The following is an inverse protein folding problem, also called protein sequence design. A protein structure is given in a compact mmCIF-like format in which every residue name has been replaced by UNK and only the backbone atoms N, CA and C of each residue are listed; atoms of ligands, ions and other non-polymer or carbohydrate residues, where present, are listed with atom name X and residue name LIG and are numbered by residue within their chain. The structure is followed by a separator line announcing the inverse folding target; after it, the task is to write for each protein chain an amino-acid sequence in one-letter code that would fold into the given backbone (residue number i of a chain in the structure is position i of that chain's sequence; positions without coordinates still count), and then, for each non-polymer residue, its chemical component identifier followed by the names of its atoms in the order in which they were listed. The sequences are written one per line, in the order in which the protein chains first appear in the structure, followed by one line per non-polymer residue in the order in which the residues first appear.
data_IF_549816820807
#
_entry.id   IF_549816820807
#
_cell.length_a   1.000
_cell.length_b   1.000
_cell.length_c   1.000
_cell.angle_alpha   90.00
_cell.angle_beta   90.00
_cell.angle_gamma   90.00
#
_symmetry.space_group_name_H-M   'P 1'
#
loop_
_entity.id
_entity.type
_entity.pdbx_description
1 polymer ?
#
# COMPACT_ATOMS: atom_id res chain seq x y z
N UNK A 1 -21.79 0.59 -29.23
CA UNK A 1 -21.69 -0.88 -28.78
C UNK A 1 -21.63 -0.60 -27.63
N UNK A 2 -22.01 -1.45 -26.48
CA UNK A 2 -21.83 -1.20 -24.80
C UNK A 2 -20.40 -1.16 -24.37
N UNK A 3 -20.45 -0.65 -23.55
CA UNK A 3 -19.41 -0.53 -22.88
C UNK A 3 -18.57 -0.53 -21.44
N UNK A 4 -19.19 -1.45 -21.12
CA UNK A 4 -19.17 -2.10 -19.65
C UNK A 4 -18.21 -3.49 -20.01
N UNK A 5 -17.59 -3.77 -18.90
CA UNK A 5 -17.12 -4.49 -19.01
C UNK A 5 -17.31 -5.63 -18.29
N UNK A 6 -18.37 -6.70 -18.79
CA UNK A 6 -18.67 -7.48 -18.06
C UNK A 6 -18.42 -8.93 -18.13
N UNK A 7 -18.20 -9.83 -17.12
CA UNK A 7 -17.41 -11.10 -17.25
C UNK A 7 -18.21 -11.97 -18.32
N UNK A 8 -17.23 -12.78 -18.82
CA UNK A 8 -17.65 -13.86 -20.22
C UNK A 8 -19.22 -14.73 -19.16
N UNK A 9 -18.98 -15.22 -18.11
CA UNK A 9 -19.40 -15.70 -16.88
C UNK A 9 -20.80 -15.54 -17.01
N UNK A 10 -20.87 -13.77 -16.98
CA UNK A 10 -22.41 -13.61 -16.48
C UNK A 10 -23.45 -12.72 -17.51
N UNK A 11 -22.54 -12.89 -18.84
CA UNK A 11 -22.75 -12.77 -20.40
C UNK A 11 -23.62 -14.58 -20.35
N UNK A 12 -22.63 -15.59 -20.03
CA UNK A 12 -23.21 -16.63 -20.54
C UNK A 12 -24.22 -16.98 -19.64
N UNK A 13 -24.23 -16.77 -18.69
CA UNK A 13 -25.31 -17.30 -17.86
C UNK A 13 -26.78 -16.34 -18.37
N UNK A 14 -26.51 -15.37 -18.49
CA UNK A 14 -27.93 -14.25 -19.40
C UNK A 14 -28.34 -14.91 -20.36
N UNK A 15 -27.25 -15.39 -21.18
CA UNK A 15 -28.30 -16.37 -22.71
C UNK A 15 -28.22 -17.72 -22.59
N UNK A 16 -28.00 -18.20 -21.45
CA UNK A 16 -27.84 -20.16 -21.36
C UNK A 16 -27.02 -20.79 -21.37
N UNK A 17 -25.79 -20.14 -21.96
CA UNK A 17 -24.74 -20.90 -22.37
C UNK A 17 -23.43 -21.06 -21.70
N UNK A 18 -22.77 -22.39 -22.00
CA UNK A 18 -21.75 -22.59 -21.22
C UNK A 18 -20.49 -21.26 -20.87
N UNK A 19 -20.15 -21.02 -19.52
CA UNK A 19 -19.47 -19.60 -19.83
C UNK A 19 -17.81 -20.05 -19.95
N UNK A 20 -17.11 -21.44 -19.73
CA UNK A 20 -16.33 -21.57 -20.26
C UNK A 20 -15.81 -21.72 -21.64
N UNK A 21 -17.14 -22.89 -22.41
CA UNK A 21 -16.99 -22.76 -23.92
C UNK A 21 -17.26 -21.35 -24.67
N UNK A 22 -18.10 -20.00 -23.83
CA UNK A 22 -17.41 -19.22 -24.51
C UNK A 22 -16.35 -18.29 -24.06
N UNK A 23 -15.80 -18.53 -23.04
CA UNK A 23 -14.75 -18.09 -23.20
C UNK A 23 -13.52 -18.21 -24.06
N UNK A 24 -13.16 -19.53 -24.32
CA UNK A 24 -12.74 -20.17 -24.85
C UNK A 24 -13.10 -20.05 -26.70
N UNK A 25 -14.22 -19.90 -27.02
CA UNK A 25 -14.96 -19.44 -28.21
C UNK A 25 -14.43 -18.10 -28.61
N UNK A 26 -14.67 -16.72 -27.45
CA UNK A 26 -14.06 -15.32 -27.17
C UNK A 26 -12.90 -15.49 -27.48
N UNK A 27 -11.66 -16.15 -26.98
CA UNK A 27 -10.84 -15.70 -27.02
C UNK A 27 -9.78 -16.77 -28.39
N UNK A 28 -10.50 -18.29 -29.22
CA UNK A 28 -9.99 -18.00 -30.24
C UNK A 28 -10.63 -17.63 -31.76
N UNK A 29 -11.35 -17.08 -31.57
CA UNK A 29 -12.60 -17.03 -32.95
C UNK A 29 -12.84 -15.52 -32.92
N UNK A 30 -12.87 -15.31 -31.51
CA UNK A 30 -14.02 -13.35 -31.16
C UNK A 30 -12.95 -11.83 -31.26
N UNK A 31 -11.74 -12.60 -30.42
CA UNK A 31 -10.64 -11.62 -30.13
C UNK A 31 -9.56 -11.96 -31.29
N UNK A 32 -8.67 -11.05 -31.72
CA UNK A 32 -7.98 -11.13 -32.06
C UNK A 32 -6.31 -11.83 -31.52
N UNK A 33 -6.51 -12.43 -30.20
CA UNK A 33 -5.62 -13.01 -29.81
C UNK A 33 -4.70 -13.54 -30.51
N UNK A 34 -5.11 -14.55 -31.44
CA UNK A 34 -4.38 -15.47 -32.44
C UNK A 34 -3.39 -14.13 -33.13
N UNK A 35 -3.61 -13.11 -33.25
CA UNK A 35 -2.76 -12.32 -34.34
C UNK A 35 -2.35 -10.83 -33.43
N UNK A 36 -2.71 -10.95 -31.92
CA UNK A 36 -2.63 -9.94 -31.15
C UNK A 36 -0.73 -9.74 -31.16
N UNK A 37 0.34 -8.49 -31.44
CA UNK A 37 1.21 -8.78 -32.06
C UNK A 37 2.23 -8.81 -30.51
N UNK A 38 1.54 -8.60 -29.02
CA UNK A 38 2.34 -8.91 -27.85
C UNK A 38 2.26 -10.10 -27.49
N UNK A 39 1.66 -11.61 -28.45
CA UNK A 39 1.22 -12.69 -27.40
C UNK A 39 2.25 -13.54 -27.66
N UNK A 40 3.48 -12.79 -28.39
CA UNK A 40 5.11 -13.82 -27.83
C UNK A 40 5.88 -13.64 -26.60
N UNK A 41 5.89 -12.59 -26.38
CA UNK A 41 6.45 -11.96 -25.07
C UNK A 41 4.71 -11.53 -23.97
N UNK A 42 4.18 -11.79 -24.02
CA UNK A 42 2.85 -11.41 -23.04
C UNK A 42 2.96 -12.05 -21.61
N UNK A 43 3.98 -12.95 -21.67
CA UNK A 43 4.13 -13.70 -20.16
C UNK A 43 4.75 -12.73 -19.58
N UNK A 44 6.10 -11.79 -20.23
CA UNK A 44 7.03 -11.55 -19.41
C UNK A 44 6.89 -9.92 -19.70
N UNK A 45 6.07 -9.52 -20.50
CA UNK A 45 5.72 -7.83 -20.77
C UNK A 45 4.69 -7.53 -21.48
N UNK A 46 3.84 -6.74 -20.80
CA UNK A 46 2.49 -5.56 -22.31
C UNK A 46 3.28 -4.17 -22.26
N UNK A 47 2.87 -3.84 -23.53
CA UNK A 47 3.10 -2.29 -23.75
C UNK A 47 1.61 -1.97 -24.31
N UNK A 48 1.52 -0.51 -23.64
CA UNK A 48 0.66 0.66 -24.24
C UNK A 48 0.81 1.31 -24.03
N UNK A 49 2.08 2.15 -25.54
CA UNK A 49 2.38 3.38 -25.25
C UNK A 49 1.58 4.93 -25.61
N UNK A 50 0.33 4.47 -26.39
CA UNK A 50 -0.99 5.78 -26.61
C UNK A 50 -1.48 5.40 -25.25
N UNK A 51 -1.32 4.72 -24.05
CA UNK A 51 -1.62 5.52 -22.55
C UNK A 51 -0.83 6.33 -21.60
N UNK A 52 0.76 6.55 -22.41
CA UNK A 52 1.61 7.55 -22.33
C UNK A 52 0.64 8.63 -21.58
N UNK A 53 0.72 9.24 -20.44
CA UNK A 53 -0.23 10.81 -20.26
C UNK A 53 1.52 11.65 -19.33
N UNK A 54 1.00 13.02 -18.88
CA UNK A 54 2.14 13.61 -18.11
C UNK A 54 2.23 13.06 -16.91
N UNK A 55 1.58 12.35 -16.10
CA UNK A 55 1.51 11.69 -14.89
C UNK A 55 1.36 10.71 -14.78
N UNK A 56 2.65 9.68 -14.22
CA UNK A 56 2.58 8.69 -14.41
C UNK A 56 2.32 8.13 -13.04
N UNK A 57 2.65 5.99 -12.85
CA UNK A 57 2.79 5.88 -11.42
C UNK A 57 3.71 4.79 -11.94
N UNK A 58 4.84 4.44 -11.23
CA UNK A 58 5.37 3.15 -10.92
C UNK A 58 5.01 2.17 -9.86
N UNK A 59 4.50 1.25 -9.45
CA UNK A 59 4.75 0.21 -8.79
C UNK A 59 4.50 -1.30 -8.75
N UNK A 60 4.56 -2.23 -7.77
CA UNK A 60 5.28 -3.30 -7.82
C UNK A 60 3.78 -3.89 -7.28
N UNK A 61 3.39 -4.91 -7.76
CA UNK A 61 2.43 -6.03 -7.42
C UNK A 61 2.69 -7.28 -7.32
N UNK A 62 1.87 -8.58 -6.76
CA UNK A 62 1.71 -9.61 -6.99
C UNK A 62 0.53 -9.91 -7.56
N UNK A 63 -0.02 -10.68 -8.40
CA UNK A 63 -1.15 -11.19 -9.58
C UNK A 63 -1.48 -12.57 -9.06
N UNK A 64 -0.69 -12.91 -8.70
CA UNK A 64 -0.34 -14.99 -8.04
C UNK A 64 0.91 -14.98 -6.75
N UNK A 65 0.23 -15.88 -6.31
CA UNK A 65 1.23 -16.05 -4.97
C UNK A 65 2.48 -16.63 -5.72
N UNK A 66 3.71 -15.58 -5.73
CA UNK A 66 4.92 -15.88 -5.92
C UNK A 66 5.64 -15.08 -6.75
N UNK A 67 4.42 -14.40 -8.03
CA UNK A 67 4.85 -13.50 -9.15
C UNK A 67 4.79 -12.04 -8.67
N UNK A 68 5.49 -11.15 -8.77
CA UNK A 68 5.96 -9.90 -9.00
C UNK A 68 6.11 -9.56 -10.46
N UNK A 69 5.09 -8.34 -10.53
CA UNK A 69 4.86 -7.45 -11.99
C UNK A 69 5.46 -6.05 -11.38
N UNK A 70 5.79 -5.27 -12.14
CA UNK A 70 6.19 -4.29 -12.05
C UNK A 70 4.94 -3.74 -13.09
N UNK A 71 3.59 -2.64 -12.56
CA UNK A 71 2.82 -1.81 -13.10
C UNK A 71 3.38 -0.27 -13.58
N UNK A 72 3.33 -0.14 -14.77
CA UNK A 72 3.38 1.60 -15.30
C UNK A 72 1.94 2.10 -15.33
N UNK A 73 1.01 3.04 -14.74
CA UNK A 73 0.35 3.50 -15.28
C UNK A 73 0.35 5.18 -15.18
N UNK A 74 -1.14 5.54 -16.03
CA UNK A 74 -1.58 7.27 -16.06
C UNK A 74 -2.41 7.39 -14.82
N UNK A 75 -1.91 8.24 -14.18
CA UNK A 75 -2.93 8.90 -13.16
C UNK A 75 -3.98 9.49 -13.96
N UNK A 76 -4.28 10.40 -14.34
CA UNK A 76 -5.14 11.01 -15.39
C UNK A 76 -6.22 10.41 -16.09
N UNK A 77 -6.05 8.39 -16.20
CA UNK A 77 -7.12 7.67 -16.73
C UNK A 77 -8.35 7.63 -15.10
N UNK A 78 -7.53 7.66 -13.91
CA UNK A 78 -8.07 7.67 -12.56
C UNK A 78 -8.27 5.80 -12.59
N UNK A 79 -7.50 5.01 -12.71
CA UNK A 79 -7.76 3.40 -12.62
C UNK A 79 -9.07 2.81 -13.96
N UNK A 80 -9.36 3.67 -14.70
CA UNK A 80 -10.19 3.40 -16.04
C UNK A 80 -9.62 2.64 -16.89
N UNK A 81 -10.38 2.68 -18.04
CA UNK A 81 -9.52 2.23 -19.55
C UNK A 81 -8.53 3.00 -19.96
N UNK A 82 -7.45 2.79 -20.18
CA UNK A 82 -6.08 3.20 -20.48
C UNK A 82 -5.47 4.09 -19.70
N UNK A 83 -5.24 3.64 -18.31
CA UNK A 83 -4.77 3.07 -17.19
C UNK A 83 -3.22 3.18 -17.38
N UNK A 84 -3.51 1.59 -17.67
CA UNK A 84 -2.15 0.37 -17.62
C UNK A 84 -1.26 1.30 -18.74
N UNK A 85 -0.52 1.31 -18.48
CA UNK A 85 0.91 1.74 -19.77
C UNK A 85 1.73 0.53 -19.91
N UNK A 86 2.26 -0.03 -19.18
CA UNK A 86 3.23 -1.31 -18.77
C UNK A 86 3.07 -2.18 -17.62
N UNK A 87 2.83 -3.41 -18.14
CA UNK A 87 2.97 -4.29 -17.09
C UNK A 87 4.34 -5.24 -17.60
N UNK A 88 5.30 -5.28 -16.66
CA UNK A 88 6.31 -6.59 -16.90
C UNK A 88 6.57 -7.00 -15.26
N UNK A 89 6.90 -8.16 -16.22
CA UNK A 89 7.25 -9.18 -15.04
C UNK A 89 8.57 -9.30 -14.77
N UNK A 90 8.52 -9.26 -13.23
CA UNK A 90 9.59 -8.94 -11.91
C UNK A 90 10.07 -7.88 -11.60
N UNK A 91 11.12 -7.63 -10.93
CA UNK A 91 11.27 -6.15 -10.67
C UNK A 91 12.67 -5.59 -10.59
N UNK A 92 13.33 -6.36 -11.68
CA UNK A 92 14.86 -5.96 -11.62
C UNK A 92 14.70 -5.35 -12.78
N UNK A 93 15.72 -3.80 -12.26
CA UNK A 93 15.74 -2.66 -13.00
C UNK A 93 16.56 -2.75 -14.43
N UNK A 94 17.31 -3.29 -14.78
CA UNK A 94 17.76 -3.71 -16.09
C UNK A 94 16.42 -3.85 -17.09
N UNK A 95 16.17 -5.08 -16.67
CA UNK A 95 15.02 -5.92 -17.15
C UNK A 95 13.78 -4.55 -17.45
N UNK A 96 13.49 -3.79 -16.46
CA UNK A 96 12.48 -2.98 -16.53
C UNK A 96 12.94 -1.74 -17.55
N UNK A 97 13.67 -1.33 -17.81
CA UNK A 97 14.62 -0.06 -17.77
C UNK A 97 14.63 -0.39 -19.63
N UNK A 98 15.28 -1.99 -20.40
CA UNK A 98 15.22 -2.41 -21.26
C UNK A 98 13.74 -2.41 -22.26
N UNK A 99 12.47 -3.07 -21.25
CA UNK A 99 11.55 -2.93 -21.92
C UNK A 99 10.63 -1.60 -21.74
N UNK A 100 10.87 -0.99 -21.04
CA UNK A 100 10.66 0.59 -21.04
C UNK A 100 11.20 1.27 -22.08
N UNK A 101 12.12 1.06 -22.45
CA UNK A 101 12.96 2.15 -23.46
C UNK A 101 12.19 1.77 -25.06
N UNK A 102 11.40 0.52 -25.01
CA UNK A 102 10.86 0.11 -26.33
C UNK A 102 9.68 0.65 -26.57
N UNK A 103 9.71 1.99 -26.13
CA UNK A 103 8.76 2.54 -26.05
C UNK A 103 9.45 4.28 -26.35
N UNK A 104 9.22 4.70 -27.80
CA UNK A 104 9.69 5.67 -28.42
C UNK A 104 9.56 6.60 -27.16
N UNK A 105 11.04 7.38 -27.89
CA UNK A 105 12.10 8.62 -26.80
C UNK A 105 11.03 9.52 -26.75
N UNK A 106 10.06 10.36 -27.57
CA UNK A 106 9.32 11.32 -28.03
C UNK A 106 8.37 11.16 -26.81
N UNK A 107 7.73 10.34 -26.79
CA UNK A 107 6.53 9.95 -25.55
C UNK A 107 7.19 10.03 -24.60
N UNK A 108 8.33 9.50 -23.78
CA UNK A 108 8.94 9.29 -22.57
C UNK A 108 9.22 10.86 -22.36
N UNK A 109 9.81 11.43 -23.16
CA UNK A 109 10.19 12.87 -23.12
C UNK A 109 8.94 13.71 -22.31
N UNK A 110 7.56 13.44 -22.72
CA UNK A 110 6.50 14.03 -22.66
C UNK A 110 5.87 13.96 -20.84
N UNK A 111 6.33 12.86 -20.57
CA UNK A 111 6.26 12.73 -19.35
C UNK A 111 7.21 13.47 -18.03
N UNK A 112 6.39 14.21 -17.52
CA UNK A 112 6.47 15.74 -16.54
C UNK A 112 6.69 15.30 -15.15
N UNK A 113 6.00 14.07 -14.58
CA UNK A 113 6.30 13.55 -13.40
C UNK A 113 5.94 12.44 -13.46
N UNK A 114 6.61 11.45 -12.52
CA UNK A 114 6.57 9.85 -11.66
C UNK A 114 6.72 9.67 -10.99
N UNK A 115 5.30 9.51 -10.02
CA UNK A 115 5.31 8.92 -8.96
C UNK A 115 6.05 7.11 -8.51
N UNK A 116 6.92 7.23 -7.77
CA UNK A 116 7.28 5.76 -7.17
C UNK A 116 7.36 5.85 -5.96
N UNK A 117 7.32 4.54 -5.25
CA UNK A 117 7.94 4.36 -4.03
C UNK A 117 9.69 4.89 -3.40
N UNK A 118 9.93 4.73 -2.16
CA UNK A 118 11.13 4.80 -1.69
C UNK A 118 12.40 3.81 -2.54
N UNK A 119 12.33 2.85 -3.04
CA UNK A 119 13.19 1.95 -3.67
C UNK A 119 13.77 2.30 -4.72
N UNK A 120 15.03 1.80 -4.54
CA UNK A 120 16.42 2.66 -4.77
C UNK A 120 15.99 2.11 -6.78
N UNK A 121 15.94 1.04 -7.05
CA UNK A 121 15.52 0.36 -8.47
C UNK A 121 14.74 1.24 -9.12
N UNK A 122 13.01 1.80 -8.08
CA UNK A 122 12.06 2.44 -9.07
C UNK A 122 12.86 3.57 -9.08
N UNK A 123 14.09 4.51 -8.33
CA UNK A 123 14.19 5.51 -8.72
C UNK A 123 15.52 5.45 -9.61
N UNK A 124 16.38 4.63 -10.37
CA UNK A 124 17.15 3.91 -11.29
C UNK A 124 16.02 3.99 -12.67
N UNK A 125 15.28 3.56 -12.44
CA UNK A 125 14.27 3.35 -13.77
C UNK A 125 13.44 4.46 -14.27
N UNK A 126 13.09 5.02 -13.10
CA UNK A 126 12.32 6.43 -13.45
C UNK A 126 13.66 7.35 -14.37
N UNK A 127 14.87 7.60 -13.87
CA UNK A 127 15.45 8.10 -14.06
C UNK A 127 16.06 7.93 -15.41
N UNK A 128 16.31 6.81 -15.70
CA UNK A 128 16.90 6.04 -17.47
C UNK A 128 15.72 5.94 -18.36
N UNK A 129 14.76 5.81 -17.90
CA UNK A 129 13.36 5.87 -19.01
C UNK A 129 12.79 7.37 -18.96
N UNK A 130 12.85 8.24 -17.82
CA UNK A 130 11.57 9.17 -18.44
C UNK A 130 12.82 10.53 -17.64
N UNK A 131 13.65 11.02 -18.55
CA UNK A 131 14.49 11.68 -18.02
C UNK A 131 14.24 13.41 -18.02
N UNK A 132 12.64 13.73 -18.37
CA UNK A 132 12.35 14.48 -18.03
C UNK A 132 11.25 14.98 -16.89
N UNK A 133 10.92 13.79 -16.36
CA UNK A 133 10.12 13.68 -15.20
C UNK A 133 10.70 13.78 -13.95
N UNK A 134 9.87 14.84 -12.92
CA UNK A 134 10.16 15.34 -11.69
C UNK A 134 9.60 13.44 -11.02
N UNK A 135 10.62 13.20 -9.91
CA UNK A 135 10.13 11.89 -9.16
C UNK A 135 9.57 12.41 -7.98
N UNK A 136 8.39 11.60 -7.85
CA UNK A 136 7.88 12.09 -6.39
C UNK A 136 7.30 10.85 -5.57
N UNK A 137 7.63 11.15 -4.26
CA UNK A 137 7.75 9.85 -3.04
C UNK A 137 6.24 9.68 -3.26
N UNK A 138 5.76 8.33 -3.44
CA UNK A 138 4.18 8.10 -3.37
C UNK A 138 4.11 8.15 -1.52
N UNK A 139 3.21 9.20 -1.02
CA UNK A 139 2.99 9.65 0.14
C UNK A 139 1.90 7.94 0.78
N UNK A 140 1.49 7.32 0.19
CA UNK A 140 0.72 6.14 1.12
C UNK A 140 2.09 5.08 1.24
N UNK A 141 2.94 4.99 0.74
CA UNK A 141 4.20 4.16 1.19
C UNK A 141 4.80 4.71 2.23
N UNK A 142 5.08 6.10 2.40
CA UNK A 142 5.31 6.68 3.62
C UNK A 142 5.08 6.57 4.81
N UNK A 143 3.28 6.58 4.01
CA UNK A 143 2.28 6.74 5.28
C UNK A 143 2.03 5.51 5.94
N UNK A 144 2.47 3.99 4.71
CA UNK A 144 2.27 2.72 5.33
C UNK A 144 3.90 2.37 6.59
N UNK A 145 5.14 2.39 6.32
CA UNK A 145 6.00 2.62 7.30
C UNK A 145 5.61 3.23 8.64
N UNK A 146 4.72 4.55 9.06
CA UNK A 146 5.00 4.84 10.30
C UNK A 146 3.24 4.12 10.70
N UNK A 147 2.39 3.73 9.87
CA UNK A 147 1.72 2.94 10.39
C UNK A 147 2.07 1.11 10.82
N UNK A 148 3.29 0.30 10.02
CA UNK A 148 3.36 -0.65 10.33
C UNK A 148 4.89 -0.10 11.93
N UNK A 149 5.36 0.38 12.02
CA UNK A 149 5.96 1.03 13.04
C UNK A 149 4.76 1.49 14.54
N UNK A 150 3.65 1.74 13.92
CA UNK A 150 2.35 1.31 15.09
C UNK A 150 1.93 0.30 15.47
N UNK A 151 1.91 -0.63 14.30
CA UNK A 151 1.09 -2.06 14.54
C UNK A 151 2.70 -3.12 15.25
N UNK A 152 3.97 -2.72 15.13
CA UNK A 152 4.98 -3.55 16.02
C UNK A 152 4.95 -3.16 17.31
N UNK A 153 4.48 -1.65 17.75
CA UNK A 153 4.33 -1.46 19.44
C UNK A 153 2.94 -2.72 19.43
N UNK A 154 1.81 -2.30 19.12
CA UNK A 154 0.83 -3.15 19.28
C UNK A 154 1.30 -4.74 19.35
N UNK A 155 1.79 -5.46 18.33
CA UNK A 155 1.83 -6.48 18.08
C UNK A 155 3.04 -7.28 19.71
N UNK A 156 3.96 -6.53 20.10
CA UNK A 156 4.75 -6.46 20.73
C UNK A 156 3.82 -6.52 22.33
N UNK A 157 2.98 -5.37 22.66
CA UNK A 157 1.93 -5.95 23.77
C UNK A 157 1.50 -6.97 23.79
N UNK A 158 0.37 -7.54 22.46
CA UNK A 158 -0.19 -8.93 22.02
C UNK A 158 0.72 -10.15 22.62
N UNK A 159 1.70 -9.71 22.48
CA UNK A 159 2.73 -11.06 22.77
C UNK A 159 2.93 -11.26 24.55
N UNK A 160 3.47 -9.91 25.13
CA UNK A 160 3.37 -9.73 26.40
C UNK A 160 1.86 -9.96 27.05
N UNK A 161 0.41 -9.76 26.55
CA UNK A 161 -0.70 -10.57 27.11
C UNK A 161 -0.89 -11.83 27.02
N UNK A 162 -0.36 -11.98 25.98
CA UNK A 162 -0.43 -13.99 25.84
C UNK A 162 0.51 -14.79 26.55
N UNK A 163 1.90 -13.93 27.10
CA UNK A 163 2.52 -14.33 27.94
C UNK A 163 2.05 -14.44 29.44
N UNK A 164 1.97 -13.07 29.88
CA UNK A 164 1.16 -13.53 30.92
C UNK A 164 -0.35 -13.69 31.23
N UNK A 165 -1.47 -14.69 30.24
CA UNK A 165 -1.97 -15.01 30.33
C UNK A 165 -1.54 -16.46 30.50
N UNK A 166 -1.04 -17.27 29.62
CA UNK A 166 -0.15 -18.36 29.92
C UNK A 166 0.68 -18.71 30.94
N UNK A 167 1.20 -17.60 31.59
CA UNK A 167 1.79 -17.62 33.22
C UNK A 167 0.71 -17.72 34.35
N UNK A 168 -0.60 -17.23 34.35
CA UNK A 168 -1.76 -17.03 34.88
C UNK A 168 -2.18 -18.62 34.68
N UNK A 169 -2.47 -19.37 33.77
CA UNK A 169 -3.05 -20.50 33.19
C UNK A 169 -2.53 -21.41 33.87
N UNK A 170 -0.74 -21.54 34.19
CA UNK A 170 0.04 -22.14 34.69
C UNK A 170 0.46 -22.17 36.01
N UNK A 171 0.28 -21.30 36.54
CA UNK A 171 -0.14 -20.89 38.20
C UNK A 171 -1.22 -21.63 38.81
N UNK A 172 -3.15 -21.19 38.41
CA UNK A 172 -3.97 -21.83 38.40
C UNK A 172 -3.79 -23.25 38.17
N UNK A 173 -3.52 -23.84 37.30
CA UNK A 173 -2.85 -25.20 37.68
C UNK A 173 -2.12 -25.80 38.36
N UNK A 174 -1.55 -25.40 38.92
CA UNK A 174 -0.50 -25.32 40.32
C UNK A 174 -1.28 -25.58 41.45
N UNK A 175 -2.05 -24.16 41.61
CA UNK A 175 -2.91 -23.59 42.90
C UNK A 175 -4.24 -24.98 42.82
N UNK A 176 -4.32 -25.78 41.61
CA UNK A 176 -5.68 -25.95 41.88
C UNK A 176 -7.21 -25.41 41.84
N UNK A 177 -6.74 -24.09 41.27
CA UNK A 177 -7.70 -23.19 41.05
C UNK A 177 -8.20 -23.02 39.56
N UNK A 178 -9.19 -22.41 39.25
CA UNK A 178 -9.94 -21.66 38.06
C UNK A 178 -9.40 -20.82 37.69
N UNK A 179 -8.44 -21.08 35.95
CA UNK A 179 -8.52 -19.12 35.46
C UNK A 179 -9.54 -18.61 35.34
N UNK A 180 -9.57 -17.23 35.10
CA UNK A 180 -11.02 -16.46 34.86
C UNK A 180 -10.26 -15.36 34.45
N UNK A 181 -10.42 -15.18 32.88
CA UNK A 181 -9.49 -13.85 32.21
C UNK A 181 -10.37 -12.90 33.01
N UNK A 182 -9.33 -11.71 32.54
CA UNK A 182 -10.00 -10.35 32.88
C UNK A 182 -11.36 -9.85 31.06
N UNK A 183 -11.82 -9.05 31.48
CA UNK A 183 -13.04 -8.96 30.84
C UNK A 183 -12.84 -7.49 30.68
N UNK A 184 -12.85 -6.70 29.75
CA UNK A 184 -13.07 -5.32 29.54
C UNK A 184 -14.62 -5.00 29.12
N UNK A 185 -14.84 -3.40 29.56
CA UNK A 185 -16.23 -2.86 29.19
C UNK A 185 -17.13 -3.41 27.78
N UNK A 186 -16.33 -3.47 26.85
CA UNK A 186 -16.55 -4.11 25.64
C UNK A 186 -16.71 -5.51 25.18
N UNK A 187 -16.16 -6.23 26.63
CA UNK A 187 -16.27 -7.71 26.44
C UNK A 187 -15.06 -8.14 25.97
N UNK A 188 -14.02 -7.49 25.58
CA UNK A 188 -12.55 -8.16 24.98
C UNK A 188 -12.04 -8.42 26.28
N UNK A 189 -11.27 -9.54 25.88
CA UNK A 189 -10.22 -9.64 27.00
C UNK A 189 -8.89 -8.86 26.62
N UNK A 190 -7.93 -8.53 27.38
CA UNK A 190 -6.54 -7.83 26.80
C UNK A 190 -5.68 -8.14 25.19
N UNK A 191 -5.87 -9.98 25.52
CA UNK A 191 -4.85 -10.15 24.30
C UNK A 191 -6.21 -10.13 23.32
N UNK A 192 -7.62 -9.95 22.93
CA UNK A 192 -8.54 -9.74 22.51
C UNK A 192 -8.79 -8.27 21.67
N UNK A 193 -8.59 -7.09 23.06
CA UNK A 193 -8.49 -5.62 22.75
C UNK A 193 -7.39 -5.46 21.56
N UNK A 194 -5.82 -5.95 22.15
CA UNK A 194 -4.85 -5.62 21.01
C UNK A 194 -5.48 -6.67 19.73
N UNK A 195 -5.79 -7.56 19.76
CA UNK A 195 -6.23 -8.16 18.14
C UNK A 195 -7.05 -7.29 17.87
N UNK A 196 -7.84 -7.42 17.92
CA UNK A 196 -9.08 -6.51 16.99
C UNK A 196 -9.01 -5.40 16.93
N UNK A 197 -8.11 -4.44 17.71
CA UNK A 197 -7.63 -3.12 17.79
C UNK A 197 -6.68 -2.72 16.28
N UNK A 198 -6.53 -3.85 15.42
CA UNK A 198 -5.57 -3.63 14.35
C UNK A 198 -6.00 -2.98 13.38
N UNK A 199 -7.51 -2.71 13.07
CA UNK A 199 -8.11 -1.97 11.90
C UNK A 199 -8.72 -0.42 12.93
N UNK A 200 -8.70 -0.14 13.86
CA UNK A 200 -8.79 1.05 14.20
C UNK A 200 -7.47 1.75 14.07
N UNK A 201 -6.52 1.42 14.49
CA UNK A 201 -4.82 1.97 14.35
C UNK A 201 -4.93 2.63 12.43
N UNK A 202 -5.49 1.59 11.92
CA UNK A 202 -5.23 2.43 10.48
C UNK A 202 -6.04 3.63 9.81
N UNK A 203 -6.97 3.90 10.93
CA UNK A 203 -8.27 4.68 10.57
C UNK A 203 -7.94 6.14 11.52
N UNK A 204 -8.03 6.91 11.07
CA UNK A 204 -8.64 8.56 11.43
C UNK A 204 -9.85 8.52 12.59
N UNK A 205 -9.98 9.14 13.70
CA UNK A 205 -10.97 9.37 14.39
C UNK A 205 -11.93 9.64 13.84
N UNK A 206 -12.53 10.38 13.08
CA UNK A 206 -14.04 10.74 12.22
C UNK A 206 -13.67 9.31 11.56
N UNK A 207 -13.21 8.20 10.84
CA UNK A 207 -13.73 6.85 10.45
C UNK A 207 -13.96 6.20 11.13
N UNK A 208 -13.63 5.92 13.02
CA UNK A 208 -14.35 4.74 13.67
C UNK A 208 -15.62 5.07 13.80
N UNK A 209 -16.32 3.45 13.62
CA UNK A 209 -17.35 3.23 14.45
C UNK A 209 -17.57 3.30 15.95
N UNK A 210 -18.97 3.04 16.30
CA UNK A 210 -18.64 3.44 17.74
C UNK A 210 -18.40 2.49 18.58
N UNK A 211 -18.94 0.94 18.09
CA UNK A 211 -17.58 0.01 18.54
C UNK A 211 -16.31 0.52 18.30
N UNK A 212 -15.44 0.55 17.26
CA UNK A 212 -14.10 1.35 17.33
C UNK A 212 -14.08 2.43 18.13
N UNK A 213 -14.71 3.21 18.15
CA UNK A 213 -14.44 4.49 19.47
C UNK A 213 -14.19 3.68 20.86
N UNK A 214 -15.17 3.18 21.30
CA UNK A 214 -15.29 2.42 22.78
C UNK A 214 -13.49 1.71 22.93
N UNK A 215 -13.53 0.80 21.78
CA UNK A 215 -12.09 0.28 22.04
C UNK A 215 -10.91 0.98 21.71
N UNK A 216 -11.01 2.03 21.20
CA UNK A 216 -9.73 2.91 21.22
C UNK A 216 -9.42 3.62 22.53
N UNK A 217 -10.34 3.80 22.89
CA UNK A 217 -11.00 4.41 24.20
C UNK A 217 -9.80 3.50 25.19
N UNK A 218 -10.83 2.19 25.29
CA UNK A 218 -9.93 1.37 26.20
C UNK A 218 -8.01 1.06 25.93
N UNK A 219 -7.97 0.40 24.37
CA UNK A 219 -6.90 0.59 24.00
C UNK A 219 -6.10 1.80 24.60
N UNK A 220 -6.18 3.32 24.80
CA UNK A 220 -5.42 4.31 24.96
C UNK A 220 -5.08 4.45 26.29
N UNK A 221 -6.12 4.13 27.10
CA UNK A 221 -6.22 4.20 28.69
C UNK A 221 -5.51 3.45 29.21
N UNK A 222 -5.40 2.02 28.33
CA UNK A 222 -4.40 1.09 28.66
C UNK A 222 -2.92 1.30 28.16
N UNK A 223 -2.65 1.12 27.06
CA UNK A 223 -1.51 2.04 26.42
C UNK A 223 -1.53 2.86 25.88
N UNK A 224 -0.37 3.76 26.47
CA UNK A 224 -0.24 5.33 26.51
C UNK A 224 0.49 5.54 25.15
N UNK A 225 1.40 4.42 24.99
CA UNK A 225 2.57 4.48 24.07
C UNK A 225 2.02 4.03 22.78
N UNK A 226 1.11 3.36 23.01
CA UNK A 226 0.13 3.04 21.50
C UNK A 226 -0.48 4.26 21.14
N UNK A 227 -1.09 5.07 22.12
CA UNK A 227 -1.42 6.23 21.46
C UNK A 227 -0.66 7.30 20.88
N UNK A 228 0.57 7.55 21.86
CA UNK A 228 1.54 8.53 21.24
C UNK A 228 2.15 7.88 20.14
N UNK A 229 2.25 6.37 19.51
CA UNK A 229 2.55 6.60 18.07
C UNK A 229 1.47 6.47 17.11
N UNK A 230 0.15 6.08 17.24
CA UNK A 230 -0.95 6.85 16.37
C UNK A 230 -0.83 8.13 16.62
N UNK A 231 -1.01 9.34 17.64
CA UNK A 231 -0.96 10.56 17.15
C UNK A 231 0.47 10.97 16.38
N UNK A 232 1.57 10.34 15.83
CA UNK A 232 2.88 10.54 15.33
C UNK A 232 2.18 9.87 14.30
N UNK A 233 2.09 8.92 14.09
CA UNK A 233 1.14 8.46 12.34
C UNK A 233 -0.02 8.93 11.99
N UNK A 234 -0.86 9.75 12.89
CA UNK A 234 -1.84 10.93 11.97
C UNK A 234 -1.33 12.09 12.10
N UNK A 235 -0.26 12.58 12.57
CA UNK A 235 0.09 14.13 12.30
C UNK A 235 0.86 14.07 10.94
N UNK A 236 1.39 12.97 10.86
CA UNK A 236 2.16 12.41 9.56
C UNK A 236 0.96 12.52 8.31
N UNK A 237 0.10 11.62 8.05
CA UNK A 237 -1.13 11.98 6.88
C UNK A 237 -1.40 13.67 7.14
N UNK A 238 -1.92 13.92 8.24
CA UNK A 238 -2.25 14.93 8.46
C UNK A 238 -1.14 16.53 7.20
N UNK A 239 0.22 16.19 7.92
CA UNK A 239 1.11 17.17 6.94
C UNK A 239 1.52 16.71 5.51
N UNK A 240 0.84 15.23 5.07
CA UNK A 240 0.64 15.15 3.39
C UNK A 240 -0.86 15.57 3.23
N UNK A 241 -2.29 15.57 3.61
CA UNK A 241 -3.30 15.97 3.48
C UNK A 241 -3.08 17.48 2.98
N UNK A 242 -2.94 18.21 4.09
CA UNK A 242 -3.01 19.77 4.28
C UNK A 242 -1.61 20.95 3.86
N UNK A 243 -0.77 19.92 3.34
CA UNK A 243 0.30 21.12 2.73
C UNK A 243 0.19 20.65 1.24
N UNK A 244 0.01 22.05 1.08
CA UNK A 244 0.58 22.03 -0.62
C UNK A 244 2.00 23.01 -1.19
N UNK A 245 2.40 24.29 0.00
CA UNK A 245 3.19 24.36 -0.20
C UNK A 245 4.63 23.66 0.26
N UNK A 246 5.90 23.51 -0.27
CA UNK A 246 7.33 22.87 -0.28
C UNK A 246 7.93 23.42 1.26
N UNK A 247 7.65 24.61 1.25
CA UNK A 247 8.66 24.63 2.11
C UNK A 247 7.58 24.53 3.66
N UNK A 248 6.48 24.90 3.55
CA UNK A 248 5.69 24.86 5.01
C UNK A 248 5.45 22.75 5.11
N UNK A 249 5.95 22.21 3.64
CA UNK A 249 6.19 20.88 4.51
C UNK A 249 7.30 20.75 5.06
N UNK A 250 8.45 20.98 4.47
CA UNK A 250 9.72 20.56 5.20
C UNK A 250 9.42 21.02 6.94
N UNK A 251 9.23 22.66 7.14
CA UNK A 251 9.03 23.03 8.27
C UNK A 251 8.34 21.97 9.04
N UNK A 252 6.81 21.87 8.74
CA UNK A 252 6.36 20.78 9.06
C UNK A 252 6.93 19.20 9.89
N UNK A 253 7.47 18.83 8.79
CA UNK A 253 8.52 17.53 8.38
C UNK A 253 9.05 17.77 9.57
N UNK A 254 9.87 18.50 9.61
CA UNK A 254 11.09 18.94 10.88
C UNK A 254 10.16 19.13 11.91
N UNK A 255 9.44 19.73 12.11
CA UNK A 255 8.88 19.24 13.82
C UNK A 255 8.26 17.96 13.80
N UNK A 256 7.95 17.12 13.18
CA UNK A 256 7.26 15.87 13.06
C UNK A 256 8.12 14.57 13.55
N UNK A 257 9.68 15.05 12.98
CA UNK A 257 10.80 14.76 13.41
C UNK A 257 11.23 14.28 14.83
N UNK A 258 11.04 15.97 14.75
CA UNK A 258 11.26 16.28 16.85
C UNK A 258 10.36 15.08 17.67
N UNK A 259 9.33 15.46 17.09
CA UNK A 259 8.19 14.46 18.00
C UNK A 259 8.58 13.09 18.22
N UNK A 260 9.10 13.05 16.55
CA UNK A 260 9.52 10.87 16.88
C UNK A 260 10.65 10.93 17.62
N UNK A 261 11.78 11.81 18.05
CA UNK A 261 13.05 11.78 18.38
C UNK A 261 12.40 11.78 20.03
N UNK A 262 11.86 12.91 20.56
CA UNK A 262 11.11 12.59 21.98
C UNK A 262 10.28 11.47 22.32
N UNK A 263 9.60 10.70 21.24
CA UNK A 263 8.82 9.59 21.38
C UNK A 263 9.98 8.41 21.91
N UNK A 264 10.84 8.63 21.08
CA UNK A 264 12.09 7.27 21.19
C UNK A 264 11.79 6.09 20.79
N UNK A 265 10.56 6.13 20.28
CA UNK A 265 10.01 4.63 19.59
C UNK A 265 11.20 4.46 18.48
N UNK A 266 12.29 3.37 18.66
CA UNK A 266 13.19 2.99 17.40
C UNK A 266 12.48 2.82 16.10
N UNK A 267 11.18 1.92 15.66
CA UNK A 267 10.67 2.15 14.44
C UNK A 267 10.29 3.28 13.89
N UNK A 268 9.99 3.97 14.34
CA UNK A 268 9.40 5.81 14.02
C UNK A 268 10.97 6.34 13.80
N UNK A 269 12.19 6.45 14.65
CA UNK A 269 13.00 7.05 14.32
C UNK A 269 13.68 5.70 12.82
N UNK A 270 13.41 4.94 12.81
CA UNK A 270 13.98 4.41 11.58
C UNK A 270 12.83 4.78 10.22
N UNK A 271 12.23 5.27 10.92
CA UNK A 271 11.02 6.00 9.47
C UNK A 271 11.26 7.43 9.07
N UNK A 272 11.63 7.67 10.10
CA UNK A 272 11.90 9.28 10.34
C UNK A 272 13.25 9.42 9.28
N UNK A 273 14.36 8.50 9.82
CA UNK A 273 15.44 8.77 8.49
C UNK A 273 15.47 8.23 7.61
N UNK A 274 14.36 7.51 7.19
CA UNK A 274 13.92 7.22 5.30
C UNK A 274 13.60 8.50 4.95
N UNK A 275 12.33 9.10 5.75
CA UNK A 275 12.17 10.45 5.13
C UNK A 275 13.00 11.58 4.88
N UNK A 276 13.88 11.81 5.72
CA UNK A 276 14.52 12.60 5.56
C UNK A 276 15.96 12.49 4.31
N UNK A 277 15.82 10.90 3.96
CA UNK A 277 17.20 10.42 2.86
C UNK A 277 15.93 10.77 1.58
N UNK A 278 14.57 10.66 1.77
CA UNK A 278 13.68 10.96 0.11
C UNK A 278 13.08 12.34 0.47
N UNK A 279 13.52 13.36 1.27
CA UNK A 279 13.05 14.60 1.42
C UNK A 279 12.42 15.20 0.12
N UNK A 280 13.30 15.54 -0.57
CA UNK A 280 13.09 16.53 -1.96
C UNK A 280 12.16 15.34 -2.53
N UNK A 281 12.13 14.45 -2.98
CA UNK A 281 10.98 13.91 -3.40
C UNK A 281 9.95 13.94 -2.85
N UNK A 282 9.50 13.65 -1.76
CA UNK A 282 8.19 13.69 -0.70
C UNK A 282 7.81 15.20 -0.90
N UNK A 283 8.33 15.75 -0.58
CA UNK A 283 7.55 17.53 -0.59
C UNK A 283 7.65 17.88 -2.24
N UNK A 284 8.25 17.34 -3.49
CA UNK A 284 7.58 17.20 -4.77
C UNK A 284 5.65 17.49 -4.45
#
# INVERSE_FOLDING_TARGET
MDSNADATQSIATYYGVNGKRLQEQYKNNLIDFKTWPQRSHAKKWLLFPQNIGKYLSIDETSLSDGELYTILTNKASKGKKGSIVAIIAGTKAETLIDVLQKIHVNLRKKVREITLDMAANMELIAKRTFPNATRVTDRFHVQKLATEALQEIRIKHRWEALDAENDAIELAKKTDTEYVPIVLSNGDTIKQLLARSRYVLYKKEKDWTENQKQRATLLFDLYPDIKQAYDLTMSLSHIFENTNDKLYGLTRLAKWHEKVRQAGFKSFNTVARSIQNHYKTIVN
#
